data_IF_649649902795
#
_entry.id   IF_649649902795
#
_cell.length_a   1.000
_cell.length_b   1.000
_cell.length_c   1.000
_cell.angle_alpha   90.00
_cell.angle_beta   90.00
_cell.angle_gamma   90.00
#
_symmetry.space_group_name_H-M   'P 1'
#
loop_
_entity.id
_entity.type
_entity.pdbx_description
1 polymer ?
#
# COMPACT_ATOMS: atom_id res chain seq x y z
N UNK A 1 -11.68 7.77 13.84
CA UNK A 1 -10.77 6.75 12.87
C UNK A 1 -11.36 5.74 12.95
N UNK A 2 -11.90 5.32 11.80
CA UNK A 2 -12.82 3.64 11.67
C UNK A 2 -12.04 2.86 10.88
N UNK A 3 -10.81 2.61 10.70
CA UNK A 3 -10.17 1.21 10.14
C UNK A 3 -10.87 0.12 10.38
N UNK A 4 -11.31 -0.38 9.19
CA UNK A 4 -12.08 -1.67 9.20
C UNK A 4 -10.53 -2.63 8.71
N UNK A 5 -10.15 -3.59 8.94
CA UNK A 5 -9.36 -4.54 8.57
C UNK A 5 -10.21 -5.87 7.76
N UNK A 6 -10.05 -5.77 6.76
CA UNK A 6 -11.19 -7.03 6.01
C UNK A 6 -10.28 -8.50 5.75
N UNK A 7 -10.90 -9.78 6.01
CA UNK A 7 -10.56 -10.83 6.02
C UNK A 7 -10.15 -10.94 4.61
N UNK A 8 -9.45 -11.56 3.96
CA UNK A 8 -8.13 -11.92 2.76
C UNK A 8 -9.01 -12.79 1.97
N UNK A 9 -10.79 -12.41 1.91
CA UNK A 9 -11.31 -13.60 0.97
C UNK A 9 -11.61 -13.38 -0.29
N UNK A 10 -11.01 -12.88 -1.33
CA UNK A 10 -10.61 -13.18 -2.42
C UNK A 10 -9.74 -14.36 -3.03
N UNK A 11 -9.89 -15.03 -3.69
CA UNK A 11 -9.04 -16.56 -4.36
C UNK A 11 -7.82 -15.49 -5.17
N UNK A 12 -8.19 -14.37 -5.58
CA UNK A 12 -6.64 -13.36 -6.19
C UNK A 12 -5.75 -13.15 -5.19
N UNK A 13 -5.65 -13.24 -3.84
CA UNK A 13 -5.12 -12.65 -2.85
C UNK A 13 -4.19 -13.88 -2.02
N UNK A 14 -4.77 -15.25 -2.21
CA UNK A 14 -4.06 -16.41 -2.05
C UNK A 14 -3.35 -16.50 -3.43
N UNK A 15 -3.46 -16.41 -4.09
CA UNK A 15 -2.39 -16.76 -5.38
C UNK A 15 -1.74 -15.90 -5.23
N UNK A 16 -1.78 -14.74 -4.97
CA UNK A 16 -0.83 -13.50 -4.56
C UNK A 16 0.51 -13.52 -3.49
N UNK A 17 -0.41 -14.05 -2.38
CA UNK A 17 0.60 -14.88 -1.68
C UNK A 17 0.94 -15.88 -1.32
N UNK A 18 0.52 -17.03 -2.19
CA UNK A 18 1.50 -18.23 -2.48
C UNK A 18 2.81 -17.85 -3.67
N UNK A 19 2.38 -16.80 -4.48
CA UNK A 19 3.47 -16.86 -5.12
C UNK A 19 4.63 -15.89 -4.39
N UNK A 20 4.35 -14.92 -3.92
CA UNK A 20 5.12 -13.71 -3.23
C UNK A 20 5.99 -15.19 -2.23
N UNK A 21 4.83 -16.00 -1.46
CA UNK A 21 5.93 -16.91 -0.41
C UNK A 21 6.84 -17.54 -0.90
N UNK A 22 6.71 -18.21 -2.42
CA UNK A 22 7.96 -18.90 -3.33
C UNK A 22 8.96 -18.10 -3.82
N UNK A 23 8.72 -16.94 -3.54
CA UNK A 23 9.79 -16.05 -4.30
C UNK A 23 10.37 -15.95 -2.93
N UNK A 24 10.23 -15.74 -1.94
CA UNK A 24 10.97 -15.61 -0.58
C UNK A 24 10.59 -13.89 -0.43
N UNK A 25 9.81 -13.20 -1.25
CA UNK A 25 9.98 -12.14 -1.22
C UNK A 25 8.13 -11.97 0.11
N UNK A 26 8.80 -11.32 1.06
CA UNK A 26 7.52 -11.16 2.18
C UNK A 26 6.65 -9.74 1.57
N UNK A 27 6.40 -9.77 0.63
CA UNK A 27 5.14 -8.41 0.20
C UNK A 27 4.11 -9.33 1.14
N UNK A 28 4.13 -9.06 2.72
CA UNK A 28 2.26 -8.67 3.07
C UNK A 28 1.63 -7.86 2.63
N UNK A 29 0.55 -8.46 1.98
CA UNK A 29 0.05 -7.28 0.83
C UNK A 29 -1.04 -6.76 1.69
N UNK A 30 -0.74 -5.38 2.25
CA UNK A 30 -1.35 -4.71 2.70
C UNK A 30 -2.92 -4.17 2.39
N UNK A 31 -3.67 -4.94 2.25
CA UNK A 31 -5.18 -4.04 1.71
C UNK A 31 -5.54 -2.88 2.78
N UNK A 32 -5.30 -1.56 2.23
CA UNK A 32 -5.44 -0.46 2.98
C UNK A 32 -6.57 0.60 1.84
N UNK A 33 -8.10 -0.36 2.38
CA UNK A 33 -8.60 0.98 1.61
C UNK A 33 -9.11 2.32 2.79
N UNK A 34 -8.54 3.16 1.51
CA UNK A 34 -8.69 4.69 2.43
C UNK A 34 -9.12 5.58 1.32
N UNK A 35 -9.69 6.61 1.96
CA UNK A 35 -10.72 7.83 1.16
C UNK A 35 -9.27 8.73 0.65
N UNK A 36 -9.47 9.07 -0.29
CA UNK A 36 -8.09 10.35 -0.60
C UNK A 36 -9.02 11.35 -0.11
N UNK A 37 -7.82 12.31 0.81
CA UNK A 37 -8.13 13.37 1.26
C UNK A 37 -7.94 14.50 0.59
N UNK A 38 -8.35 15.82 0.81
CA UNK A 38 -8.12 17.13 0.31
C UNK A 38 -6.87 17.86 0.93
N UNK A 39 -5.82 18.30 0.28
CA UNK A 39 -4.92 19.46 1.11
C UNK A 39 -4.67 20.11 0.58
N UNK A 40 -5.39 21.49 0.45
CA UNK A 40 -5.39 22.91 -0.38
C UNK A 40 -5.69 22.15 -1.58
N UNK A 41 -4.89 22.44 -3.01
CA UNK A 41 -5.06 21.94 -4.03
C UNK A 41 -4.65 20.57 -4.62
N UNK A 42 -4.35 19.78 -3.57
CA UNK A 42 -3.71 18.53 -3.77
C UNK A 42 -4.72 17.18 -3.03
N UNK A 43 -4.38 15.77 -3.78
CA UNK A 43 -4.95 15.16 -3.26
C UNK A 43 -3.97 14.05 -2.42
N UNK A 44 -4.62 13.84 -1.06
CA UNK A 44 -3.88 13.25 0.08
C UNK A 44 -3.59 12.31 0.54
N UNK A 45 -3.16 11.23 -0.02
CA UNK A 45 -3.02 9.88 0.98
C UNK A 45 -2.08 9.53 2.01
N UNK A 46 -2.69 9.35 3.36
CA UNK A 46 -1.96 9.64 4.19
C UNK A 46 -1.52 8.21 4.39
N UNK A 47 -0.12 7.28 4.78
CA UNK A 47 0.36 6.41 4.75
C UNK A 47 -0.11 6.33 6.46
N UNK A 48 -0.48 4.95 7.28
CA UNK A 48 -0.65 4.61 8.29
C UNK A 48 0.92 4.44 9.38
N UNK A 49 0.83 5.41 10.50
CA UNK A 49 1.95 5.12 11.53
C UNK A 49 2.86 3.95 11.36
N UNK A 50 1.85 2.69 11.65
CA UNK A 50 2.22 1.06 11.78
C UNK A 50 3.23 0.89 10.33
N UNK A 51 2.75 1.16 9.06
CA UNK A 51 3.53 1.51 8.19
C UNK A 51 4.55 1.78 7.83
N UNK A 52 4.49 3.71 8.41
CA UNK A 52 5.75 3.91 8.54
C UNK A 52 7.05 3.50 9.14
N UNK A 53 6.77 2.84 10.53
CA UNK A 53 7.54 1.84 11.36
C UNK A 53 7.87 1.37 10.94
N UNK A 54 7.32 0.46 9.81
CA UNK A 54 7.52 -1.05 9.83
C UNK A 54 8.47 -1.06 8.60
N UNK A 55 8.47 -0.10 7.64
CA UNK A 55 9.04 -0.02 6.31
C UNK A 55 9.87 1.38 6.48
N UNK A 56 9.87 1.92 8.25
CA UNK A 56 11.25 3.19 7.97
C UNK A 56 10.82 4.11 7.73
N UNK A 57 9.80 4.32 6.64
CA UNK A 57 9.30 5.78 6.20
C UNK A 57 9.43 6.69 6.91
N UNK A 58 10.19 7.79 6.67
CA UNK A 58 9.75 9.29 6.99
C UNK A 58 9.79 10.20 5.57
N UNK A 59 9.78 11.88 6.35
CA UNK A 59 9.61 12.34 5.23
C UNK A 59 10.99 12.74 4.15
N UNK A 60 12.28 12.02 4.31
CA UNK A 60 13.02 12.43 3.77
C UNK A 60 13.17 11.38 2.86
N UNK A 61 12.44 10.72 2.71
CA UNK A 61 12.31 9.43 1.59
C UNK A 61 11.76 9.51 0.10
N UNK A 62 12.50 9.45 -0.67
CA UNK A 62 12.02 9.80 -2.02
C UNK A 62 11.19 8.02 -2.51
N UNK A 63 9.75 9.16 -3.47
CA UNK A 63 9.45 7.61 -4.05
C UNK A 63 9.19 7.98 -5.54
N UNK A 64 8.95 6.93 -6.17
CA UNK A 64 8.43 7.10 -7.31
C UNK A 64 7.13 6.54 -7.48
N UNK A 65 6.51 7.24 -8.06
CA UNK A 65 4.94 7.19 -8.59
C UNK A 65 4.95 6.75 -10.10
N UNK A 66 4.60 5.26 -10.22
CA UNK A 66 3.89 5.05 -11.42
C UNK A 66 2.70 4.52 -11.69
N UNK A 67 1.74 4.59 -12.95
CA UNK A 67 0.89 4.00 -13.15
C UNK A 67 0.94 3.05 -13.94
N UNK A 68 0.96 1.78 -13.24
CA UNK A 68 0.54 0.11 -13.80
C UNK A 68 -0.71 0.23 -15.05
N UNK A 69 -2.44 0.21 -14.70
CA UNK A 69 -2.90 0.57 -15.34
C UNK A 69 -4.07 1.26 -14.79
N UNK A 70 -5.26 1.32 -15.29
CA UNK A 70 -6.18 2.23 -15.27
C UNK A 70 -6.64 2.28 -13.83
N UNK A 71 -6.33 1.50 -12.93
CA UNK A 71 -6.98 1.10 -11.43
C UNK A 71 -5.66 1.53 -10.89
N UNK A 72 -4.71 1.24 -10.66
CA UNK A 72 -3.26 0.39 -9.92
C UNK A 72 -2.07 1.55 -10.51
N UNK A 73 -1.90 2.46 -8.94
CA UNK A 73 -0.34 3.22 -9.52
C UNK A 73 0.54 1.82 -8.15
N UNK A 74 1.64 2.34 -8.82
CA UNK A 74 2.99 1.49 -8.08
C UNK A 74 3.66 2.69 -7.30
N UNK A 75 3.77 2.61 -5.94
CA UNK A 75 4.55 3.54 -5.00
C UNK A 75 5.88 2.75 -4.53
N UNK A 76 7.27 3.40 -4.93
CA UNK A 76 8.37 2.26 -4.82
C UNK A 76 9.14 3.28 -4.12
N UNK A 77 10.19 3.05 -2.97
CA UNK A 77 11.20 4.00 -2.27
C UNK A 77 12.22 3.78 -2.56
N UNK A 78 12.83 4.68 -3.52
CA UNK A 78 14.33 5.01 -3.90
C UNK A 78 15.32 5.39 -3.37
#
# INVERSE_FOLDING_TARGET
CGEKYYDADSEQQKHIDEITHRLHTHYKSLHLRRKLSRSGDSLLLRIPRDVEREYGLNENIEVEISAYDKKKIIIEVV
#
